data_IF_165533493251
#
_entry.id   IF_165533493251
#
_cell.length_a   1.000
_cell.length_b   1.000
_cell.length_c   1.000
_cell.angle_alpha   90.00
_cell.angle_beta   90.00
_cell.angle_gamma   90.00
#
_symmetry.space_group_name_H-M   'P 1'
#
loop_
_entity.id
_entity.type
_entity.pdbx_description
1 polymer ?
#
# COMPACT_ATOMS: atom_id res chain seq x y z
N UNK A 1 -28.20 1.26 -12.44
CA UNK A 1 -27.14 1.58 -11.30
C UNK A 1 -26.00 2.67 -11.64
N UNK A 2 -25.66 3.39 -11.40
CA UNK A 2 -24.57 4.23 -11.79
C UNK A 2 -23.31 3.11 -11.82
N UNK A 3 -22.16 3.55 -11.98
CA UNK A 3 -21.07 2.66 -12.46
C UNK A 3 -19.98 3.18 -11.34
N UNK A 4 -18.80 2.14 -10.98
CA UNK A 4 -17.87 2.61 -10.52
C UNK A 4 -16.91 1.87 -11.49
N UNK A 5 -15.85 2.87 -11.43
CA UNK A 5 -14.42 2.40 -12.84
C UNK A 5 -13.24 1.26 -11.86
N UNK A 6 -13.39 1.44 -10.66
CA UNK A 6 -12.59 1.01 -9.74
C UNK A 6 -12.32 1.80 -8.71
N UNK A 7 -11.11 1.69 -7.72
CA UNK A 7 -10.25 2.68 -6.78
C UNK A 7 -9.83 3.50 -7.47
N UNK A 8 -9.70 4.68 -6.83
CA UNK A 8 -9.36 5.67 -7.68
C UNK A 8 -7.48 5.61 -6.77
N UNK A 9 -7.90 6.15 -5.33
CA UNK A 9 -6.57 6.17 -4.86
C UNK A 9 -7.21 5.60 -3.47
N UNK A 10 -5.83 5.92 -2.70
CA UNK A 10 -6.34 5.20 -0.97
C UNK A 10 -4.99 6.25 -0.69
N UNK A 11 -5.84 6.70 0.90
CA UNK A 11 -5.39 7.86 1.21
C UNK A 11 -4.93 7.17 2.77
N UNK A 12 -3.28 7.45 3.15
CA UNK A 12 -3.10 7.09 4.09
C UNK A 12 -2.19 8.10 5.05
N UNK A 13 -3.08 7.95 6.53
CA UNK A 13 -2.57 8.51 7.15
C UNK A 13 -0.71 8.16 8.03
N UNK A 14 0.05 9.02 7.88
CA UNK A 14 1.56 8.61 8.15
C UNK A 14 2.31 9.54 9.12
N UNK A 15 2.96 9.53 10.41
CA UNK A 15 3.36 9.91 11.38
C UNK A 15 4.46 10.72 11.02
N UNK A 16 5.29 10.59 9.72
CA UNK A 16 6.43 10.99 8.92
C UNK A 16 6.33 10.85 7.70
N UNK A 17 5.80 11.93 6.77
CA UNK A 17 5.48 12.00 5.43
C UNK A 17 6.85 11.47 4.46
N UNK A 18 7.82 12.67 4.78
CA UNK A 18 8.84 12.44 4.05
C UNK A 18 9.65 10.50 4.20
N UNK A 19 9.52 10.24 4.68
CA UNK A 19 10.12 8.72 5.86
C UNK A 19 8.98 7.68 5.03
N UNK A 20 7.86 8.16 4.96
CA UNK A 20 7.52 7.40 4.56
C UNK A 20 6.93 6.89 2.70
N UNK A 21 7.45 8.41 2.28
CA UNK A 21 7.02 8.34 1.10
C UNK A 21 8.28 7.65 0.40
N UNK A 22 9.59 7.93 1.02
CA UNK A 22 10.77 6.97 0.45
C UNK A 22 10.73 5.83 0.86
N UNK A 23 10.05 5.50 1.62
CA UNK A 23 9.74 3.94 2.02
C UNK A 23 9.07 3.48 0.95
N UNK A 24 7.72 3.77 0.25
CA UNK A 24 7.10 3.88 -0.93
C UNK A 24 7.50 3.54 -2.24
N UNK A 25 8.14 4.93 -2.23
CA UNK A 25 8.94 5.19 -3.93
C UNK A 25 10.27 4.06 -3.94
N UNK A 26 10.78 3.19 -2.93
CA UNK A 26 11.77 2.26 -3.12
C UNK A 26 10.73 1.34 -2.77
N UNK A 27 9.74 0.84 -2.38
CA UNK A 27 8.98 -0.76 -2.67
C UNK A 27 8.14 -0.62 -4.12
N UNK A 28 7.74 0.42 -4.19
CA UNK A 28 6.57 0.28 -5.18
C UNK A 28 7.29 0.75 -6.46
N UNK A 29 8.61 1.94 -6.46
CA UNK A 29 8.85 2.05 -7.62
C UNK A 29 8.22 3.06 -8.54
N UNK A 30 7.02 4.16 -7.53
CA UNK A 30 6.59 4.48 -8.56
C UNK A 30 6.28 6.04 -8.54
N UNK A 31 6.58 6.51 -9.29
CA UNK A 31 6.40 8.30 -8.62
C UNK A 31 5.82 9.08 -8.60
N UNK A 32 6.32 10.13 -7.52
CA UNK A 32 5.47 11.16 -7.12
C UNK A 32 5.06 12.09 -7.67
N UNK A 33 3.55 12.15 -7.98
CA UNK A 33 3.03 13.10 -9.08
C UNK A 33 2.40 14.01 -7.93
N UNK A 34 2.37 14.44 -7.08
CA UNK A 34 1.39 15.72 -6.48
C UNK A 34 2.48 16.04 -4.62
N UNK A 35 2.55 17.32 -4.76
CA UNK A 35 3.06 17.29 -3.48
C UNK A 35 2.61 18.70 -3.07
N UNK A 36 1.95 18.72 -1.45
CA UNK A 36 1.00 20.20 -1.03
C UNK A 36 1.75 19.58 0.15
N UNK A 37 2.37 20.92 0.47
CA UNK A 37 2.85 21.35 2.16
C UNK A 37 1.79 21.65 2.91
N UNK A 38 1.09 22.67 2.70
CA UNK A 38 -0.56 23.27 3.08
C UNK A 38 -1.61 23.26 2.27
N UNK A 39 -1.78 22.29 1.23
CA UNK A 39 -2.31 22.72 0.36
C UNK A 39 -4.06 22.17 0.68
N UNK A 40 -5.03 22.85 0.16
CA UNK A 40 -6.41 22.46 0.37
C UNK A 40 -6.60 21.15 0.00
N UNK A 41 -7.02 20.59 1.50
CA UNK A 41 -7.66 21.66 2.59
C UNK A 41 -6.68 21.87 3.67
N UNK A 42 -5.51 22.05 3.36
CA UNK A 42 -4.82 22.09 4.23
C UNK A 42 -4.02 21.20 5.05
N UNK A 43 -3.75 19.68 4.18
CA UNK A 43 -3.16 18.96 5.12
C UNK A 43 -2.03 18.78 4.06
N UNK A 44 -0.39 18.35 4.76
CA UNK A 44 0.50 18.17 3.62
C UNK A 44 0.50 16.52 3.33
N UNK A 45 0.56 16.48 2.07
CA UNK A 45 0.24 15.93 1.16
C UNK A 45 1.49 15.05 -0.21
N UNK A 46 1.97 13.69 -0.09
CA UNK A 46 2.63 13.14 -1.45
C UNK A 46 1.65 12.44 -1.99
N UNK A 47 1.35 12.15 -2.90
CA UNK A 47 0.73 11.31 -4.07
C UNK A 47 1.92 10.55 -4.82
N UNK A 48 1.75 9.27 -4.76
CA UNK A 48 2.35 8.28 -5.99
C UNK A 48 1.32 7.31 -6.39
N UNK A 49 1.60 7.33 -7.93
CA UNK A 49 0.94 6.80 -8.45
C UNK A 49 1.49 5.79 -9.47
N UNK A 50 0.50 4.78 -9.38
CA UNK A 50 1.30 3.51 -10.21
C UNK A 50 0.71 3.83 -12.36
N UNK A 51 1.33 4.11 -12.95
CA UNK A 51 1.18 4.34 -14.55
C UNK A 51 0.33 3.08 -15.04
N UNK A 52 1.07 2.06 -14.92
CA UNK A 52 0.34 0.86 -15.30
C UNK A 52 -0.74 0.58 -14.68
N UNK A 53 -1.43 0.06 -14.03
CA UNK A 53 -2.48 0.16 -12.70
C UNK A 53 -3.50 1.51 -12.36
N UNK A 54 -2.99 2.68 -12.90
CA UNK A 54 -3.50 3.88 -12.46
C UNK A 54 -4.30 4.14 -10.65
N UNK A 55 -3.59 3.19 -9.78
CA UNK A 55 -3.73 3.39 -8.70
C UNK A 55 -2.61 4.10 -8.33
N UNK A 56 -3.49 5.24 -7.05
CA UNK A 56 -2.58 6.03 -6.74
C UNK A 56 -2.72 6.24 -5.21
N UNK A 57 -1.38 6.28 -4.72
CA UNK A 57 -1.43 5.96 -3.06
C UNK A 57 -0.94 7.51 -2.41
N UNK A 58 -1.77 8.09 -1.54
CA UNK A 58 -1.83 9.92 -1.69
C UNK A 58 -1.36 9.60 0.25
N UNK A 59 0.26 10.30 1.08
CA UNK A 59 0.43 9.77 2.09
C UNK A 59 0.00 11.34 2.37
N UNK A 60 -0.46 11.35 4.04
CA UNK A 60 -1.12 12.59 4.39
C UNK A 60 -0.54 12.59 5.79
N UNK A 61 -0.13 13.94 6.22
CA UNK A 61 0.50 14.46 7.70
C UNK A 61 -0.07 14.95 8.29
N UNK A 62 -1.43 15.24 8.56
CA UNK A 62 -2.32 16.12 9.25
C UNK A 62 -1.74 16.43 10.46
N UNK A 63 -1.83 17.98 10.86
CA UNK A 63 -0.83 18.16 12.24
C UNK A 63 -1.81 18.02 13.55
N UNK A 64 -3.03 17.78 13.39
CA UNK A 64 -3.69 16.77 14.30
C UNK A 64 -3.30 15.62 14.83
N UNK A 65 -2.79 14.46 13.71
CA UNK A 65 -2.79 13.40 14.17
C UNK A 65 -2.86 12.96 15.51
N UNK A 66 -2.73 11.39 16.04
CA UNK A 66 -2.58 11.12 16.94
C UNK A 66 -1.47 10.77 17.41
N UNK A 67 -0.60 10.54 16.19
CA UNK A 67 0.91 10.24 16.48
C UNK A 67 1.14 8.33 16.79
N UNK A 68 -0.01 7.60 16.83
CA UNK A 68 0.11 6.54 17.21
C UNK A 68 0.33 5.51 16.26
N UNK A 69 1.20 4.33 16.31
CA UNK A 69 0.73 3.45 15.40
C UNK A 69 -0.28 2.68 14.58
N UNK A 70 -0.40 2.47 13.57
CA UNK A 70 -1.48 1.79 12.93
C UNK A 70 -2.27 0.45 14.29
N UNK A 71 -3.13 0.14 14.73
CA UNK A 71 -3.84 -0.75 14.74
C UNK A 71 -5.17 -1.42 14.09
N UNK A 72 -4.70 -2.56 13.22
CA UNK A 72 -5.92 -3.16 12.36
C UNK A 72 -7.32 -3.53 13.19
N UNK A 73 -6.58 -3.85 14.63
CA UNK A 73 -8.01 -3.65 15.26
C UNK A 73 -9.23 -2.63 15.78
N UNK A 74 -8.89 -1.57 15.34
CA UNK A 74 -9.81 -0.64 14.83
C UNK A 74 -10.59 -0.32 13.86
N UNK A 75 -12.16 -0.47 14.26
CA UNK A 75 -13.04 -0.06 13.31
C UNK A 75 -11.97 1.05 12.01
N UNK A 76 -12.40 0.49 10.70
CA UNK A 76 -11.31 0.89 9.72
C UNK A 76 -10.97 0.13 8.87
N UNK A 77 -9.73 0.58 8.20
CA UNK A 77 -8.67 0.09 7.60
C UNK A 77 -8.39 -1.29 8.21
N UNK A 78 -8.20 -2.74 7.92
CA UNK A 78 -7.71 -3.88 8.14
C UNK A 78 -6.09 -3.94 7.18
N UNK A 79 -6.13 -4.37 6.03
CA UNK A 79 -5.17 -4.01 4.96
C UNK A 79 -5.47 -3.07 3.58
N UNK A 80 -4.18 -3.37 2.97
CA UNK A 80 -4.33 -2.42 1.22
C UNK A 80 -3.29 -3.94 1.17
N UNK A 81 -4.11 -4.38 -0.23
CA UNK A 81 -3.59 -5.50 -0.89
C UNK A 81 -3.51 -4.96 -2.14
N UNK A 82 -2.54 -5.29 -2.68
CA UNK A 82 -1.58 -4.99 -4.28
C UNK A 82 -2.18 -6.34 -4.92
N UNK A 83 -2.85 -6.62 -5.84
CA UNK A 83 -2.89 -8.03 -6.67
C UNK A 83 -1.46 -7.42 -7.72
N UNK A 84 -1.25 -9.33 -7.79
CA UNK A 84 0.06 -9.01 -8.99
C UNK A 84 -0.48 -10.39 -9.43
N UNK A 85 0.39 -10.18 -11.14
CA UNK A 85 -0.49 -11.07 -11.83
C UNK A 85 -0.11 -12.26 -11.87
N UNK A 86 0.53 -13.50 -11.46
CA UNK A 86 0.78 -14.89 -11.21
C UNK A 86 1.64 -14.76 -10.04
N UNK A 87 1.59 -16.30 -9.71
CA UNK A 87 2.98 -16.66 -8.62
C UNK A 87 4.24 -16.61 -8.79
N UNK A 88 4.86 -16.21 -10.45
CA UNK A 88 6.06 -16.07 -10.30
C UNK A 88 6.17 -14.06 -9.65
N UNK A 89 5.56 -13.46 -10.37
CA UNK A 89 5.25 -11.87 -9.91
C UNK A 89 5.44 -12.10 -8.17
N UNK A 90 4.40 -12.85 -7.37
CA UNK A 90 4.34 -12.90 -6.39
C UNK A 90 5.85 -12.75 -5.78
N UNK A 91 6.71 -14.04 -6.51
CA UNK A 91 7.95 -14.24 -5.92
C UNK A 91 8.88 -13.61 -6.12
N UNK A 92 9.03 -12.76 -6.99
CA UNK A 92 9.84 -11.55 -7.20
C UNK A 92 9.37 -10.71 -6.09
N UNK A 93 8.35 -10.38 -5.70
CA UNK A 93 8.16 -8.93 -4.55
C UNK A 93 8.46 -9.69 -3.51
N UNK A 94 8.62 -11.10 -2.98
CA UNK A 94 8.76 -11.73 -2.15
C UNK A 94 10.56 -11.35 -1.91
N UNK A 95 11.54 -11.53 -3.20
CA UNK A 95 12.48 -11.33 -3.57
C UNK A 95 12.76 -9.93 -3.22
N UNK A 96 11.96 -9.05 -3.54
CA UNK A 96 12.09 -7.25 -3.94
C UNK A 96 12.38 -6.85 -2.06
N UNK A 97 11.15 -7.25 -1.32
CA UNK A 97 10.82 -7.48 -0.02
C UNK A 97 12.02 -7.67 0.48
N UNK A 98 12.45 -8.97 0.42
CA UNK A 98 13.97 -9.47 1.51
C UNK A 98 15.30 -8.38 1.00
N UNK A 99 15.29 -8.16 -0.45
CA UNK A 99 16.62 -6.98 -0.94
C UNK A 99 16.58 -5.65 -0.14
N UNK A 100 14.68 -5.41 0.09
CA UNK A 100 14.80 -4.10 1.01
C UNK A 100 15.12 -4.32 2.61
N UNK A 101 15.23 -5.18 2.97
CA UNK A 101 15.10 -5.52 4.21
C UNK A 101 13.81 -5.78 5.24
N UNK A 102 12.63 -5.10 4.01
CA UNK A 102 11.30 -5.25 4.97
C UNK A 102 11.14 -7.20 5.46
N UNK A 103 10.60 -6.99 7.06
CA UNK A 103 10.22 -8.22 7.41
C UNK A 103 8.57 -8.07 6.78
N UNK A 104 8.68 -9.77 6.47
CA UNK A 104 7.18 -10.16 5.75
C UNK A 104 6.98 -11.67 6.36
N UNK A 105 5.67 -12.04 6.08
CA UNK A 105 5.15 -13.50 6.18
C UNK A 105 5.96 -13.95 5.33
N UNK A 106 5.65 -15.96 5.80
CA UNK A 106 5.92 -17.05 4.74
C UNK A 106 5.11 -16.61 3.55
N UNK A 107 5.15 -17.12 2.43
CA UNK A 107 3.82 -16.86 1.14
C UNK A 107 2.99 -18.07 2.06
N UNK A 108 1.93 -17.36 2.24
CA UNK A 108 0.49 -18.26 2.51
C UNK A 108 -0.55 -18.45 1.59
N UNK A 109 -1.22 -19.78 1.64
CA UNK A 109 -2.05 -20.19 0.66
C UNK A 109 -3.92 -20.23 1.83
N UNK A 110 -4.26 -19.34 0.89
CA UNK A 110 -5.74 -19.49 1.50
C UNK A 110 -6.65 -19.57 0.93
N UNK A 111 -6.08 -20.93 -0.02
CA UNK A 111 -7.06 -22.25 -1.17
C UNK A 111 -7.14 -21.27 -2.29
N UNK A 112 -8.06 -19.60 -2.57
CA UNK A 112 -8.17 -19.22 -3.30
C UNK A 112 -7.28 -18.00 -4.04
N UNK A 113 -6.44 -18.03 -3.16
CA UNK A 113 -5.31 -16.43 -3.14
C UNK A 113 -3.94 -17.25 -2.40
N UNK A 114 -2.86 -16.75 -3.21
CA UNK A 114 -1.48 -16.59 -2.30
C UNK A 114 -1.32 -14.83 -1.69
N UNK A 115 -0.13 -15.32 -0.57
CA UNK A 115 -0.30 -13.76 -0.78
C UNK A 115 0.98 -13.90 0.44
N UNK A 116 1.56 -12.87 0.92
CA UNK A 116 2.49 -12.35 1.38
C UNK A 116 1.68 -10.75 2.85
N UNK A 117 2.23 -11.16 3.74
CA UNK A 117 2.18 -10.06 4.64
C UNK A 117 2.73 -8.99 5.06
N UNK A 118 3.15 -8.05 5.03
CA UNK A 118 4.10 -7.04 5.61
C UNK A 118 3.39 -5.87 6.33
N UNK A 119 4.53 -4.65 6.55
CA UNK A 119 3.97 -3.13 7.28
C UNK A 119 4.97 -2.54 6.67
N UNK A 120 4.12 -1.27 6.38
CA UNK A 120 4.93 0.35 6.61
C UNK A 120 5.84 0.69 7.98
N UNK A 121 6.43 2.27 7.83
CA UNK A 121 6.51 2.21 8.99
C UNK A 121 5.76 2.87 10.10
N UNK A 122 4.30 3.05 9.40
CA UNK A 122 3.61 3.16 10.63
C UNK A 122 2.51 1.53 11.10
N UNK A 123 3.24 0.70 10.81
CA UNK A 123 2.63 -0.29 10.99
C UNK A 123 1.25 -0.76 9.96
N UNK A 124 1.09 0.00 9.14
CA UNK A 124 0.08 -0.32 8.14
C UNK A 124 0.15 -1.24 7.46
N UNK A 125 -0.51 -2.30 7.38
CA UNK A 125 -0.69 -4.08 7.11
C UNK A 125 -0.58 -3.66 5.12
N UNK A 126 0.20 -4.14 5.10
CA UNK A 126 0.20 -4.30 2.89
C UNK A 126 -0.02 -6.01 2.83
N UNK A 127 -0.63 -6.34 1.86
CA UNK A 127 -0.30 -7.08 1.27
C UNK A 127 -0.17 -7.70 -0.55
N UNK A 128 0.91 -8.39 -0.53
CA UNK A 128 0.63 -8.54 -2.66
C UNK A 128 0.10 -10.42 -2.65
N UNK A 129 -0.99 -10.20 -3.42
CA UNK A 129 -1.82 -11.33 -3.63
C UNK A 129 -1.65 -11.53 -5.05
N UNK A 130 -2.34 -13.08 -5.51
CA UNK A 130 -2.45 -13.32 -6.53
C UNK A 130 -3.59 -14.32 -6.00
N UNK A 131 -4.43 -14.25 -7.02
CA UNK A 131 -5.85 -15.06 -7.16
C UNK A 131 -5.26 -16.53 -8.05
N UNK A 132 -5.88 -17.78 -7.21
CA UNK A 132 -5.72 -18.95 -7.99
C UNK A 132 -6.86 -18.97 -8.62
N UNK A 133 -6.35 -19.29 -10.28
CA UNK A 133 -7.67 -19.87 -10.76
C UNK A 133 -8.11 -21.00 -10.12
N UNK A 134 -9.61 -20.47 -9.93
CA UNK A 134 -10.71 -21.76 -10.20
C UNK A 134 -10.34 -22.97 -10.54
N UNK A 135 -10.03 -24.69 -10.32
CA UNK A 135 -9.90 -25.53 -11.55
C UNK A 135 -11.84 -25.08 -11.97
N UNK A 136 -11.20 -25.09 -13.12
CA UNK A 136 -13.11 -24.87 -14.03
C UNK A 136 -13.76 -25.94 -13.91
#
# INVERSE_FOLDING_TARGET
MPEILGAGHVALTVRDMDASTEWYERLLGWPVIRRSEAGEPGIPLRTLHDPRSSLAISLCQPPDQSGDPFDSRRTGLDHLAFRVDDEEELNRWVEHLDALHIERSAIRDAGRVRFVLFADPDGIRLEFFVPLDSPG
#
